data_IF_819011585340
#
_entry.id   IF_819011585340
#
_cell.length_a   1.000
_cell.length_b   1.000
_cell.length_c   1.000
_cell.angle_alpha   90.00
_cell.angle_beta   90.00
_cell.angle_gamma   90.00
#
_symmetry.space_group_name_H-M   'P 1'
#
loop_
_entity.id
_entity.type
_entity.pdbx_description
1 polymer ?
#
# COMPACT_ATOMS: atom_id res chain seq x y z
N UNK A 1 -17.41 -24.40 10.57
CA UNK A 1 -18.09 -24.24 11.74
C UNK A 1 -17.97 -24.91 13.02
N UNK A 2 -17.76 -26.24 12.55
CA UNK A 2 -17.00 -27.09 13.92
C UNK A 2 -16.01 -27.93 14.59
N UNK A 3 -14.78 -26.86 13.58
CA UNK A 3 -13.55 -26.92 14.31
C UNK A 3 -13.16 -25.88 15.41
N UNK A 4 -13.59 -25.18 15.00
CA UNK A 4 -13.21 -23.80 16.39
C UNK A 4 -14.19 -24.11 17.49
N UNK A 5 -14.99 -24.74 17.55
CA UNK A 5 -15.83 -24.87 18.72
C UNK A 5 -15.01 -26.23 19.83
N UNK A 6 -14.28 -27.55 18.88
CA UNK A 6 -13.72 -28.81 19.37
C UNK A 6 -12.63 -28.07 19.90
N UNK A 7 -11.50 -26.74 19.37
CA UNK A 7 -10.14 -26.49 20.20
C UNK A 7 -10.83 -25.33 21.48
N UNK A 8 -11.96 -25.02 21.63
CA UNK A 8 -12.06 -24.38 22.94
C UNK A 8 -12.64 -25.19 24.16
N UNK A 9 -13.14 -26.54 23.72
CA UNK A 9 -12.97 -27.45 24.83
C UNK A 9 -12.19 -28.06 25.71
N UNK A 10 -10.27 -28.51 25.07
CA UNK A 10 -9.34 -28.55 25.04
C UNK A 10 -9.08 -27.26 26.38
N UNK A 11 -9.37 -25.75 26.16
CA UNK A 11 -8.74 -25.15 27.35
C UNK A 11 -9.08 -24.80 28.32
N UNK A 12 -10.22 -25.95 28.53
CA UNK A 12 -10.51 -25.47 30.07
C UNK A 12 -10.16 -26.37 31.20
N UNK A 13 -8.80 -27.23 31.25
CA UNK A 13 -7.99 -27.86 32.07
C UNK A 13 -6.97 -27.92 32.34
N UNK A 14 -6.21 -26.45 31.99
CA UNK A 14 -4.86 -26.40 32.65
C UNK A 14 -4.40 -24.80 32.83
N UNK A 15 -4.31 -23.94 33.76
CA UNK A 15 -3.76 -22.83 34.19
C UNK A 15 -1.96 -22.56 33.49
N UNK A 16 -1.24 -23.42 33.61
CA UNK A 16 0.24 -23.52 33.05
C UNK A 16 -0.15 -23.73 31.90
N UNK A 17 -1.20 -23.94 30.78
CA UNK A 17 -1.36 -24.46 29.52
C UNK A 17 -1.33 -22.95 28.89
N UNK A 18 -1.87 -22.60 29.09
CA UNK A 18 -3.24 -20.99 29.14
C UNK A 18 -1.26 -20.39 28.31
N UNK A 19 -0.81 -20.34 29.49
CA UNK A 19 0.10 -19.07 29.46
C UNK A 19 1.69 -19.82 28.23
N UNK A 20 1.72 -20.53 28.25
CA UNK A 20 2.63 -21.22 27.16
C UNK A 20 1.82 -21.04 25.76
N UNK A 21 0.70 -21.52 25.68
CA UNK A 21 -0.12 -21.40 24.39
C UNK A 21 -0.10 -19.68 24.16
N UNK A 22 -0.37 -18.71 24.67
CA UNK A 22 -0.47 -17.49 24.64
C UNK A 22 1.14 -16.60 24.17
N UNK A 23 2.22 -16.84 24.45
CA UNK A 23 3.30 -16.75 24.41
C UNK A 23 3.66 -17.79 23.18
N UNK A 24 3.46 -18.66 22.76
CA UNK A 24 3.19 -19.43 21.39
C UNK A 24 2.10 -18.57 20.24
N UNK A 25 0.98 -18.30 20.75
CA UNK A 25 0.30 -17.83 19.64
C UNK A 25 0.89 -16.58 19.35
N UNK A 26 1.83 -15.39 20.09
CA UNK A 26 2.14 -14.12 20.00
C UNK A 26 3.42 -14.55 19.14
N UNK A 27 3.79 -15.86 19.08
CA UNK A 27 5.21 -16.26 18.18
C UNK A 27 4.40 -16.95 17.16
N UNK A 28 4.18 -17.21 17.31
CA UNK A 28 3.05 -17.72 15.23
C UNK A 28 2.60 -16.32 15.14
N UNK A 29 2.13 -15.70 15.59
CA UNK A 29 1.30 -14.53 14.86
C UNK A 29 2.97 -13.62 14.60
N UNK A 30 3.70 -13.69 15.03
CA UNK A 30 5.01 -13.10 14.91
C UNK A 30 5.32 -13.54 13.60
N UNK A 31 6.25 -14.85 13.57
CA UNK A 31 6.77 -15.59 12.34
C UNK A 31 5.65 -15.81 11.06
N UNK A 32 4.32 -16.19 11.61
CA UNK A 32 3.41 -15.89 10.43
C UNK A 32 3.71 -15.05 9.45
N UNK A 33 3.20 -13.70 10.08
CA UNK A 33 3.40 -12.01 9.39
C UNK A 33 4.26 -12.00 8.78
N UNK A 34 5.67 -12.76 8.79
CA UNK A 34 7.13 -12.71 8.23
C UNK A 34 6.89 -13.47 7.21
N UNK A 35 6.39 -14.37 6.90
CA UNK A 35 6.83 -15.59 5.98
C UNK A 35 5.72 -15.63 4.81
N UNK A 36 4.88 -14.67 4.51
CA UNK A 36 4.05 -14.76 3.65
C UNK A 36 3.95 -13.66 2.74
N UNK A 37 4.58 -13.08 2.26
CA UNK A 37 5.06 -11.84 1.31
C UNK A 37 5.93 -11.65 0.64
N UNK A 38 5.82 -12.78 -0.01
CA UNK A 38 6.78 -13.35 -1.34
C UNK A 38 5.54 -13.45 -2.51
N UNK A 39 4.82 -12.70 -2.42
CA UNK A 39 3.53 -11.94 -3.37
C UNK A 39 4.37 -11.17 -4.40
N UNK A 40 4.41 -11.12 -5.30
CA UNK A 40 4.85 -9.74 -6.53
C UNK A 40 3.69 -8.95 -6.12
N UNK A 41 3.78 -8.00 -5.86
CA UNK A 41 2.54 -6.55 -5.26
C UNK A 41 2.44 -6.50 -6.90
N UNK A 42 1.46 -6.32 -6.81
CA UNK A 42 0.09 -5.86 -7.70
C UNK A 42 0.43 -4.33 -8.22
N UNK A 43 0.81 -3.39 -9.07
CA UNK A 43 0.59 -2.05 -9.32
C UNK A 43 0.04 -1.39 -10.50
N UNK A 44 -0.94 -0.60 -10.06
CA UNK A 44 -1.99 -0.22 -11.12
C UNK A 44 -0.67 1.06 -11.64
N UNK A 45 -0.89 0.69 -13.13
CA UNK A 45 -0.02 1.96 -14.17
C UNK A 45 -0.73 2.77 -14.61
N UNK A 46 -1.19 3.85 -14.45
CA UNK A 46 -1.97 5.09 -15.46
C UNK A 46 -1.59 6.22 -15.17
N UNK A 47 -2.44 7.63 -16.23
CA UNK A 47 -1.69 8.21 -16.16
C UNK A 47 -3.12 9.65 -16.43
N UNK A 48 -3.55 10.23 -15.07
CA UNK A 48 -4.53 11.79 -16.12
C UNK A 48 -3.30 12.54 -16.56
N UNK A 49 -1.98 12.64 -16.88
CA UNK A 49 -1.16 13.49 -17.45
C UNK A 49 -1.09 12.91 -18.73
N UNK A 50 -0.45 14.80 -19.42
CA UNK A 50 -0.13 14.44 -20.58
C UNK A 50 1.46 14.24 -20.37
N UNK A 51 1.93 12.73 -20.43
CA UNK A 51 3.15 12.68 -20.40
C UNK A 51 4.38 13.37 -21.38
N UNK A 52 3.81 13.54 -22.80
CA UNK A 52 4.46 14.40 -23.63
C UNK A 52 5.07 15.54 -23.29
N UNK A 53 4.06 16.13 -22.93
CA UNK A 53 3.81 17.64 -22.39
C UNK A 53 4.93 17.50 -21.09
N UNK A 54 4.38 17.18 -20.37
CA UNK A 54 5.26 16.97 -19.08
C UNK A 54 6.73 16.99 -19.19
N UNK A 55 7.06 16.04 -20.22
CA UNK A 55 8.58 15.90 -20.31
C UNK A 55 9.27 16.63 -21.47
N UNK A 56 8.42 17.59 -21.93
CA UNK A 56 8.60 18.70 -22.53
C UNK A 56 9.06 19.80 -21.69
N UNK A 57 8.58 19.94 -20.89
CA UNK A 57 8.63 20.89 -19.54
C UNK A 57 9.66 21.08 -18.50
N UNK A 58 10.25 19.06 -19.09
CA UNK A 58 11.46 18.75 -17.43
C UNK A 58 12.57 19.38 -18.69
N UNK A 59 13.61 20.05 -18.28
CA UNK A 59 14.93 20.72 -18.60
C UNK A 59 15.99 20.08 -18.32
N UNK A 60 15.94 19.41 -17.06
CA UNK A 60 17.18 18.36 -16.95
C UNK A 60 16.95 16.64 -17.31
N UNK A 61 17.81 16.57 -17.75
CA UNK A 61 18.49 15.49 -18.01
C UNK A 61 18.20 14.54 -17.73
N UNK A 62 18.82 14.32 -16.38
CA UNK A 62 18.76 12.79 -15.76
C UNK A 62 17.17 12.62 -15.21
N UNK A 63 16.53 13.76 -14.82
CA UNK A 63 14.61 14.21 -14.32
C UNK A 63 14.25 13.38 -15.36
N UNK A 64 14.27 14.26 -16.80
CA UNK A 64 13.86 13.90 -17.90
C UNK A 64 14.02 12.38 -18.37
N UNK A 65 15.01 11.19 -18.40
CA UNK A 65 15.47 9.98 -18.79
C UNK A 65 14.96 9.27 -17.53
N UNK A 66 14.94 9.73 -16.48
CA UNK A 66 13.66 9.48 -14.62
C UNK A 66 12.35 9.09 -15.11
N UNK A 67 11.91 10.05 -15.83
CA UNK A 67 10.36 10.53 -16.13
C UNK A 67 9.83 9.94 -17.35
N UNK A 68 10.76 9.33 -18.04
CA UNK A 68 10.08 8.48 -19.74
C UNK A 68 9.39 8.15 -19.48
N UNK A 69 9.49 6.90 -18.49
CA UNK A 69 8.78 5.56 -18.47
C UNK A 69 7.26 6.06 -18.33
N UNK A 70 7.05 7.60 -18.12
CA UNK A 70 5.60 8.04 -18.10
C UNK A 70 4.44 7.65 -19.28
N UNK A 71 5.95 7.91 -20.23
CA UNK A 71 4.99 7.85 -21.69
C UNK A 71 4.25 6.35 -21.59
N UNK A 72 4.68 5.38 -21.29
CA UNK A 72 4.58 4.18 -21.46
C UNK A 72 3.03 3.60 -20.44
N UNK A 73 3.22 4.72 -19.76
CA UNK A 73 1.23 4.07 -18.75
C UNK A 73 0.25 4.89 -19.53
N UNK A 74 -1.24 4.02 -19.70
CA UNK A 74 -2.13 4.53 -20.35
C UNK A 74 -2.51 5.87 -19.64
N UNK A 75 -3.06 6.64 -20.86
CA UNK A 75 -3.93 7.83 -20.12
C UNK A 75 -5.36 7.57 -19.85
N UNK A 76 -6.01 8.00 -19.42
CA UNK A 76 -7.37 7.55 -18.65
C UNK A 76 -7.82 8.49 -17.64
N UNK A 77 -9.12 8.92 -17.51
CA UNK A 77 -9.62 9.61 -16.10
C UNK A 77 -9.98 8.58 -15.36
N UNK A 78 -10.57 7.61 -15.56
CA UNK A 78 -10.15 6.61 -14.10
C UNK A 78 -9.16 6.68 -13.20
N UNK A 79 -8.13 7.01 -13.95
CA UNK A 79 -6.48 7.59 -13.06
C UNK A 79 -6.45 8.51 -12.16
N UNK A 80 -7.99 8.84 -11.51
CA UNK A 80 -8.28 9.96 -10.71
C UNK A 80 -7.35 9.48 -9.01
N UNK A 81 -7.83 10.58 -8.37
CA UNK A 81 -7.45 10.33 -6.79
C UNK A 81 -8.28 9.66 -6.39
N UNK A 82 -9.58 9.55 -6.38
CA UNK A 82 -10.69 8.40 -6.09
C UNK A 82 -10.45 7.20 -6.36
N UNK A 83 -9.28 6.88 -7.11
CA UNK A 83 -8.91 5.87 -7.64
C UNK A 83 -10.24 4.51 -6.93
N UNK A 84 -10.72 4.35 -8.11
CA UNK A 84 -11.66 2.56 -8.06
C UNK A 84 -10.91 1.68 -8.91
N UNK A 85 -10.76 0.36 -8.60
CA UNK A 85 -9.93 -0.66 -9.11
C UNK A 85 -10.79 -1.08 -10.64
N UNK A 86 -12.14 -1.38 -10.18
CA UNK A 86 -12.95 -1.68 -11.80
C UNK A 86 -13.22 -0.91 -12.44
N UNK A 87 -13.37 0.44 -12.15
CA UNK A 87 -13.82 1.41 -13.40
C UNK A 87 -12.29 1.79 -13.76
N UNK A 88 -11.20 2.26 -13.00
CA UNK A 88 -10.20 2.26 -13.74
C UNK A 88 -9.41 1.39 -14.75
N UNK A 89 -9.46 0.09 -13.93
CA UNK A 89 -9.42 -0.98 -15.29
C UNK A 89 -10.23 -1.05 -16.60
N UNK A 90 -10.90 -0.77 -16.11
CA UNK A 90 -12.14 -0.67 -18.24
C UNK A 90 -12.65 0.34 -18.61
N UNK A 91 -11.46 1.83 -17.69
CA UNK A 91 -11.27 2.96 -18.61
C UNK A 91 -9.56 2.59 -19.34
N UNK A 92 -9.12 1.52 -19.15
CA UNK A 92 -7.71 1.58 -19.67
C UNK A 92 -6.32 1.20 -18.73
N UNK A 93 -6.71 1.38 -17.75
CA UNK A 93 -5.23 1.31 -16.77
C UNK A 93 -4.90 -0.12 -16.51
N UNK A 94 -3.43 -0.49 -16.30
CA UNK A 94 -3.01 -1.50 -16.52
C UNK A 94 -3.21 -2.24 -15.20
N UNK A 95 -2.96 -3.29 -14.73
CA UNK A 95 -3.11 -3.52 -13.07
C UNK A 95 -1.85 -4.49 -13.61
N UNK A 96 -0.41 -4.86 -13.28
CA UNK A 96 0.59 -5.63 -13.30
C UNK A 96 1.26 -6.25 -12.39
N UNK A 97 2.50 -6.77 -12.21
CA UNK A 97 2.96 -7.25 -11.00
C UNK A 97 3.99 -6.64 -10.96
N UNK A 98 4.71 -6.19 -9.58
CA UNK A 98 6.00 -5.36 -9.85
C UNK A 98 6.84 -5.64 -9.13
N UNK A 99 7.34 -7.09 -9.62
CA UNK A 99 8.49 -7.53 -9.57
C UNK A 99 9.69 -7.06 -7.97
N UNK A 100 9.91 -7.57 -6.86
CA UNK A 100 10.43 -7.02 -6.36
C UNK A 100 10.68 -5.42 -6.18
N UNK A 101 9.58 -4.87 -6.05
CA UNK A 101 9.83 -3.47 -6.12
C UNK A 101 8.29 -2.90 -5.04
N UNK A 102 8.07 -1.58 -5.69
CA UNK A 102 6.94 -0.97 -4.82
C UNK A 102 5.87 -0.16 -5.28
N UNK A 103 4.73 0.21 -5.18
CA UNK A 103 4.16 1.14 -6.38
C UNK A 103 4.26 2.32 -5.78
N UNK A 104 4.16 3.59 -6.73
CA UNK A 104 4.32 4.53 -7.11
C UNK A 104 3.16 5.71 -7.23
N UNK A 105 2.14 6.65 -6.79
CA UNK A 105 1.58 7.44 -7.07
C UNK A 105 2.35 8.93 -6.92
N UNK A 106 1.97 9.51 -7.76
CA UNK A 106 2.24 10.95 -8.08
C UNK A 106 1.13 12.01 -8.32
N UNK A 107 0.73 13.23 -7.11
CA UNK A 107 -0.09 13.54 -7.16
C UNK A 107 0.03 15.19 -7.32
N UNK A 108 -0.17 15.71 -8.53
CA UNK A 108 -0.11 17.33 -9.24
C UNK A 108 -1.48 17.94 -8.56
N UNK A 109 -1.77 18.92 -7.75
CA UNK A 109 -2.86 20.36 -7.79
C UNK A 109 -2.40 21.21 -7.96
N UNK A 110 -3.37 21.83 -9.16
CA UNK A 110 -3.10 23.26 -9.52
C UNK A 110 -3.73 24.09 -8.98
N UNK A 111 -3.61 25.27 -8.84
CA UNK A 111 -4.14 26.34 -8.10
C UNK A 111 -5.59 27.02 -8.41
N UNK A 112 -5.74 26.01 -9.91
CA UNK A 112 -7.29 26.11 -10.32
C UNK A 112 -8.20 24.56 -9.59
N UNK A 113 -7.55 24.12 -8.78
CA UNK A 113 -7.84 22.89 -8.25
C UNK A 113 -8.54 21.73 -9.38
N UNK A 114 -7.58 21.48 -10.14
CA UNK A 114 -7.23 20.47 -11.18
C UNK A 114 -6.31 19.76 -10.73
N UNK A 115 -6.72 18.13 -10.42
CA UNK A 115 -5.93 17.34 -9.83
C UNK A 115 -5.29 16.51 -10.94
N UNK A 116 -4.13 16.44 -11.39
CA UNK A 116 -3.43 15.45 -11.95
C UNK A 116 -2.79 14.32 -11.37
N UNK A 117 -2.65 12.77 -11.87
CA UNK A 117 -2.22 12.13 -11.32
C UNK A 117 -1.47 10.70 -12.33
N UNK A 118 -0.27 10.69 -11.78
CA UNK A 118 0.15 9.31 -12.13
C UNK A 118 0.71 8.15 -11.49
N UNK A 119 0.22 6.70 -12.13
CA UNK A 119 0.93 6.14 -11.07
C UNK A 119 1.58 4.75 -11.67
N UNK A 120 2.36 4.23 -10.75
CA UNK A 120 3.20 3.39 -11.75
C UNK A 120 3.95 2.26 -11.09
N UNK A 121 4.55 1.27 -10.77
CA UNK A 121 5.47 0.57 -10.17
C UNK A 121 7.01 0.72 -10.44
N UNK A 122 7.58 0.71 -9.43
CA UNK A 122 9.19 0.78 -9.62
C UNK A 122 9.48 -0.69 -9.41
N UNK A 123 10.05 -1.41 -10.17
CA UNK A 123 10.77 -2.40 -10.33
C UNK A 123 12.02 -2.54 -9.50
N UNK A 124 12.34 -3.75 -8.62
CA UNK A 124 13.27 -4.49 -7.55
C UNK A 124 13.64 -2.87 -6.79
N UNK A 125 13.29 -2.27 -6.38
CA UNK A 125 12.99 -1.11 -5.43
C UNK A 125 12.50 -1.57 -4.20
N UNK A 126 12.12 -2.65 -3.86
CA UNK A 126 11.97 -3.05 -2.70
C UNK A 126 12.91 -3.10 -1.41
N UNK A 127 12.78 -2.54 -0.38
CA UNK A 127 13.99 -2.57 0.61
C UNK A 127 14.92 -0.82 0.50
N UNK A 128 15.01 -0.88 -0.68
CA UNK A 128 15.74 0.47 -1.29
C UNK A 128 15.31 1.68 -1.41
N UNK A 129 13.94 1.77 -1.41
CA UNK A 129 13.13 2.97 -1.36
C UNK A 129 12.00 2.91 0.04
N UNK A 130 12.13 3.38 0.94
CA UNK A 130 11.57 3.99 2.25
C UNK A 130 9.36 4.09 1.44
N UNK A 131 9.26 3.50 2.04
CA UNK A 131 6.96 3.87 1.70
C UNK A 131 6.91 5.06 2.18
N UNK A 132 6.79 6.04 1.82
CA UNK A 132 6.38 7.83 2.18
C UNK A 132 5.92 8.18 1.49
N UNK A 133 4.90 9.38 2.00
CA UNK A 133 4.68 10.33 0.89
C UNK A 133 5.68 11.66 1.62
N UNK A 134 5.86 12.57 0.16
CA UNK A 134 6.74 13.56 0.26
C UNK A 134 5.63 14.95 -0.22
N UNK A 135 5.40 15.47 0.31
CA UNK A 135 4.61 16.94 -0.30
C UNK A 135 5.54 17.98 -0.74
N UNK A 136 5.67 18.34 -2.03
CA UNK A 136 6.26 19.83 -2.16
C UNK A 136 5.47 20.63 -2.71
N UNK A 137 5.20 22.05 -1.93
CA UNK A 137 4.10 22.60 -2.50
C UNK A 137 5.42 24.13 -3.43
N UNK A 138 4.45 24.78 -4.29
CA UNK A 138 5.31 25.73 -5.17
C UNK A 138 4.05 27.17 -4.96
N UNK A 139 4.27 28.40 -6.07
CA UNK A 139 3.66 29.17 -5.98
C UNK A 139 2.62 28.72 -7.48
N UNK A 140 2.47 27.88 -8.25
CA UNK A 140 1.95 27.42 -8.72
C UNK A 140 0.83 26.07 -8.34
N UNK A 141 1.31 25.16 -7.90
CA UNK A 141 0.45 24.42 -7.28
C UNK A 141 1.21 23.40 -5.83
N UNK A 142 0.75 22.10 -6.02
CA UNK A 142 1.31 21.36 -5.10
C UNK A 142 1.36 19.68 -5.43
N UNK A 143 2.93 18.96 -5.50
CA UNK A 143 3.10 17.87 -5.78
C UNK A 143 2.87 17.37 -4.61
N UNK A 144 2.64 15.86 -4.58
CA UNK A 144 2.49 14.97 -3.71
C UNK A 144 3.69 13.70 -4.20
N UNK A 145 4.22 12.92 -3.62
CA UNK A 145 4.61 11.88 -4.25
C UNK A 145 4.47 10.52 -3.16
N UNK A 146 4.13 9.71 -3.71
CA UNK A 146 3.85 8.40 -2.58
C UNK A 146 4.48 7.06 -2.99
N UNK A 147 5.48 6.32 -2.30
CA UNK A 147 5.44 5.33 -2.45
C UNK A 147 5.04 3.94 -1.69
N UNK A 148 4.71 2.92 -1.89
CA UNK A 148 3.75 2.25 -0.86
C UNK A 148 3.94 0.60 -1.41
N UNK A 149 3.85 0.40 -0.19
CA UNK A 149 4.25 -1.61 -0.48
C UNK A 149 2.30 -2.40 -0.67
N UNK A 150 1.31 -1.36 -1.30
CA UNK A 150 0.11 -2.14 -1.48
C UNK A 150 -0.20 -1.25 -2.73
N UNK A 151 -1.67 -1.72 -3.59
CA UNK A 151 -1.84 -1.09 -4.71
C UNK A 151 -2.52 -0.14 -4.96
N UNK A 152 -3.25 0.61 -3.46
CA UNK A 152 -3.42 2.10 -3.20
C UNK A 152 -2.72 2.80 -2.30
N UNK A 153 -1.55 3.59 -3.40
CA UNK A 153 -0.68 4.56 -2.42
C UNK A 153 -0.90 6.08 -1.57
N UNK A 154 -2.10 5.73 -1.63
CA UNK A 154 -3.33 6.83 -0.98
C UNK A 154 -3.43 6.79 0.47
N UNK A 155 -3.60 4.87 1.31
CA UNK A 155 -4.52 4.57 1.94
C UNK A 155 -3.77 4.21 2.90
N UNK A 156 -2.65 5.12 3.56
CA UNK A 156 -2.43 5.10 5.06
C UNK A 156 -3.27 4.53 5.74
N UNK A 157 -3.96 3.86 5.58
CA UNK A 157 -4.83 3.02 6.86
C UNK A 157 -3.88 2.44 7.68
N UNK A 158 -3.24 3.21 8.50
CA UNK A 158 -2.71 2.82 9.67
C UNK A 158 -3.58 1.47 10.62
N UNK A 159 -3.38 0.60 10.20
CA UNK A 159 -3.63 -0.69 10.80
C UNK A 159 -3.19 -0.37 12.21
N UNK A 160 -4.72 0.62 13.09
CA UNK A 160 -4.42 0.89 14.24
C UNK A 160 -4.32 -0.63 15.11
N UNK A 161 -3.96 -1.44 15.06
CA UNK A 161 -3.49 -2.52 16.28
C UNK A 161 -4.70 -2.13 17.62
N UNK A 162 -5.71 -2.93 17.37
CA UNK A 162 -6.75 -2.31 18.67
C UNK A 162 -5.77 -2.92 20.25
N UNK A 163 -5.23 -2.34 20.49
CA UNK A 163 -3.96 -2.55 21.78
C UNK A 163 -5.48 -3.18 22.82
N UNK A 164 -7.24 -2.68 22.38
CA UNK A 164 -8.01 -2.92 23.87
C UNK A 164 -8.49 -4.65 23.33
N UNK A 165 -8.20 -5.39 21.71
CA UNK A 165 -8.99 -6.45 22.22
C UNK A 165 -7.79 -7.70 22.80
N UNK A 166 -6.49 -7.17 22.77
CA UNK A 166 -5.24 -8.13 23.42
C UNK A 166 -5.20 -7.65 25.25
N UNK A 167 -6.01 -6.12 25.36
CA UNK A 167 -5.95 -5.83 26.74
C UNK A 167 -7.49 -6.63 27.24
N UNK A 168 -7.94 -6.72 26.88
CA UNK A 168 -9.47 -7.30 27.20
C UNK A 168 -9.38 -8.44 27.26
N UNK A 169 -8.48 -9.86 26.65
CA UNK A 169 -8.64 -10.72 26.78
C UNK A 169 -7.19 -11.30 27.73
N UNK A 170 -6.19 -10.23 27.68
CA UNK A 170 -5.58 -10.65 29.24
C UNK A 170 -5.93 -10.73 30.48
N UNK A 171 -6.94 -9.34 30.64
CA UNK A 171 -8.32 -9.36 31.88
C UNK A 171 -9.37 -10.43 31.79
N UNK A 172 -9.91 -11.27 30.47
CA UNK A 172 -10.29 -12.30 30.49
C UNK A 172 -9.61 -13.78 31.17
N UNK A 173 -8.48 -13.92 30.98
CA UNK A 173 -6.96 -14.75 31.50
C UNK A 173 -6.88 -14.25 33.26
N UNK A 174 -7.25 -13.17 33.65
CA UNK A 174 -6.37 -12.96 35.11
C UNK A 174 -7.61 -13.17 35.82
N UNK A 175 -8.72 -13.44 35.29
CA UNK A 175 -10.27 -13.53 36.03
C UNK A 175 -10.51 -14.53 36.54
N UNK A 176 -9.72 -15.45 35.87
CA UNK A 176 -10.11 -17.25 35.85
C UNK A 176 -8.86 -17.55 36.37
#
# INVERSE_FOLDING_TARGET
MLFIFNLFLIFLKSKKICFKFVILIIFINKTVGENLYFHNIRCYSCTSLDGEKLLNDIKDYNWHKWMENIRYVPYTDGCSDTFTPDIALRSGAKSQECENGICMKMSLMYLNRTSKVWRGCIPKSKNQIRTDCTKISSNEGSMELCTCDNHLCNNINKIKYNYILSILFIIFCLKY
#
